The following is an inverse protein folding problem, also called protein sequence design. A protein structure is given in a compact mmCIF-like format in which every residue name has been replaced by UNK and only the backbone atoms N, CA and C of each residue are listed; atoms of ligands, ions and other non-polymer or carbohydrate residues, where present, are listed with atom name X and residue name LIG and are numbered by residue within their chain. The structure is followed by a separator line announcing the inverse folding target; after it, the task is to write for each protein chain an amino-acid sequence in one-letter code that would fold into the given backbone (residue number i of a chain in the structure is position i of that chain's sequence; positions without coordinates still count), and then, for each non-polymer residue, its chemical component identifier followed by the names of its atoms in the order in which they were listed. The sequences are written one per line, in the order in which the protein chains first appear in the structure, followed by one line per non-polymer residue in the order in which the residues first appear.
data_IF_171968674900
#
_entry.id   IF_171968674900
#
_cell.length_a   1.000
_cell.length_b   1.000
_cell.length_c   1.000
_cell.angle_alpha   90.00
_cell.angle_beta   90.00
_cell.angle_gamma   90.00
#
_symmetry.space_group_name_H-M   'P 1'
#
loop_
_entity.id
_entity.type
_entity.pdbx_description
1 polymer ?
#
# COMPACT_ATOMS: atom_id res chain seq x y z
N UNK A 1 -9.94 27.83 -5.07
CA UNK A 1 -10.18 26.93 -3.74
C UNK A 1 -10.59 25.66 -3.94
N UNK A 2 -9.42 24.73 -3.83
CA UNK A 2 -10.21 23.07 -4.27
C UNK A 2 -11.38 23.02 -2.94
N UNK A 3 -12.52 22.90 -3.53
CA UNK A 3 -13.87 22.42 -2.44
C UNK A 3 -13.51 21.05 -2.19
N UNK A 4 -13.60 20.86 -0.62
CA UNK A 4 -13.59 19.64 0.16
C UNK A 4 -14.64 18.66 -1.03
N UNK A 5 -13.95 17.37 -0.75
CA UNK A 5 -14.95 16.50 -1.66
C UNK A 5 -15.80 15.87 -0.60
N UNK A 6 -17.27 15.96 -1.82
CA UNK A 6 -18.66 15.21 -0.59
C UNK A 6 -17.60 13.79 -0.61
N UNK A 7 -17.44 13.23 0.81
CA UNK A 7 -17.05 11.97 0.41
C UNK A 7 -18.03 10.88 0.39
N UNK A 8 -19.91 11.28 0.87
CA UNK A 8 -21.02 10.78 0.58
C UNK A 8 -21.24 9.97 -1.11
N UNK A 9 -19.85 10.60 -2.09
CA UNK A 9 -19.66 10.21 -2.96
C UNK A 9 -18.85 9.66 -3.70
N UNK A 10 -18.25 9.26 -2.76
CA UNK A 10 -16.60 8.25 -2.97
C UNK A 10 -17.16 6.42 -2.35
N UNK A 11 -16.28 5.65 -3.69
CA UNK A 11 -16.21 4.51 -2.93
C UNK A 11 -14.65 4.13 -2.63
N UNK A 12 -14.65 3.39 -1.41
CA UNK A 12 -13.43 3.58 -1.22
C UNK A 12 -13.18 2.06 -1.27
N UNK A 13 -12.03 1.33 -1.89
CA UNK A 13 -11.75 -0.04 -1.81
C UNK A 13 -10.32 -0.26 -1.15
N UNK A 14 -10.50 -1.05 -0.08
CA UNK A 14 -8.81 -1.06 0.55
C UNK A 14 -8.57 -2.64 -0.22
N UNK A 15 -7.06 -2.97 -0.60
CA UNK A 15 -6.09 -3.80 -0.92
C UNK A 15 -5.45 -4.37 -0.10
N UNK A 16 -5.73 -5.72 0.41
CA UNK A 16 -5.07 -6.11 1.48
C UNK A 16 -4.56 -7.44 0.79
N UNK A 17 -3.46 -7.78 0.46
CA UNK A 17 -2.40 -9.57 0.40
C UNK A 17 -2.41 -9.74 1.95
N UNK A 18 -2.96 -11.07 1.96
CA UNK A 18 -2.69 -11.60 3.31
C UNK A 18 -2.35 -12.96 3.12
N UNK A 19 -1.39 -13.50 3.68
CA UNK A 19 -0.63 -15.00 4.19
C UNK A 19 -0.49 -15.37 4.83
N UNK A 20 -1.11 -16.80 5.49
CA UNK A 20 -0.36 -17.31 7.03
C UNK A 20 -1.04 -16.17 8.19
N UNK A 21 -1.95 -15.55 8.12
CA UNK A 21 -2.76 -14.37 9.03
C UNK A 21 -3.38 -15.57 10.20
N UNK A 22 -3.77 -16.46 9.93
CA UNK A 22 -4.81 -17.25 10.63
C UNK A 22 -5.83 -16.19 11.11
N UNK A 23 -6.14 -16.35 12.66
CA UNK A 23 -7.44 -15.17 13.48
C UNK A 23 -7.28 -14.26 12.72
N UNK A 24 -5.95 -13.48 13.02
CA UNK A 24 -5.51 -12.50 12.79
C UNK A 24 -5.90 -11.78 11.59
N UNK A 25 -6.21 -12.17 10.75
CA UNK A 25 -6.59 -12.24 8.98
C UNK A 25 -7.88 -11.08 9.47
N UNK A 26 -9.18 -12.22 10.49
CA UNK A 26 -10.56 -11.53 10.55
C UNK A 26 -10.29 -10.52 11.39
N UNK A 27 -9.86 -10.39 12.59
CA UNK A 27 -9.93 -9.76 13.63
C UNK A 27 -8.81 -8.27 12.55
N UNK A 28 -7.71 -8.46 12.26
CA UNK A 28 -7.10 -7.34 10.78
C UNK A 28 -8.66 -6.32 10.28
N UNK A 29 -9.22 -7.14 9.50
CA UNK A 29 -10.10 -7.04 8.50
C UNK A 29 -11.17 -6.15 9.40
N UNK A 30 -11.74 -6.72 10.41
CA UNK A 30 -12.67 -5.80 11.33
C UNK A 30 -12.40 -4.74 12.01
N UNK A 31 -10.89 -4.20 12.38
CA UNK A 31 -10.33 -3.60 12.72
C UNK A 31 -10.11 -2.53 11.87
N UNK A 32 -10.13 -2.33 11.01
CA UNK A 32 -9.70 -2.10 8.89
C UNK A 32 -10.88 -0.89 9.26
N UNK A 33 -12.10 -1.75 9.04
CA UNK A 33 -13.22 -1.53 8.88
C UNK A 33 -13.73 -0.57 9.62
N UNK A 34 -13.78 -0.82 10.88
CA UNK A 34 -14.52 -0.02 11.62
C UNK A 34 -13.92 1.26 11.71
N UNK A 35 -12.26 1.43 11.40
CA UNK A 35 -11.69 2.94 11.27
C UNK A 35 -12.15 3.25 10.29
N UNK A 36 -12.57 3.38 8.94
CA UNK A 36 -12.73 3.42 7.88
C UNK A 36 -14.36 4.45 8.04
N UNK A 37 -15.85 3.05 8.83
CA UNK A 37 -16.61 3.62 8.94
C UNK A 37 -17.04 5.10 9.53
N UNK A 38 -15.95 5.52 10.36
CA UNK A 38 -15.99 7.07 10.51
C UNK A 38 -16.33 8.11 9.49
N UNK A 39 -15.62 7.97 8.35
CA UNK A 39 -15.88 8.25 6.88
C UNK A 39 -17.39 7.97 6.43
N UNK A 40 -18.38 8.92 6.20
CA UNK A 40 -19.85 8.09 5.37
C UNK A 40 -19.43 8.02 3.74
N UNK A 41 -18.55 6.89 3.58
CA UNK A 41 -18.51 6.74 2.20
C UNK A 41 -19.51 6.13 1.40
N UNK A 42 -19.94 6.66 0.10
CA UNK A 42 -20.91 5.87 -1.12
C UNK A 42 -20.81 4.43 -0.46
N UNK A 43 -19.73 3.55 -0.34
CA UNK A 43 -19.20 2.57 -0.74
C UNK A 43 -17.87 2.18 -0.16
N UNK A 44 -17.92 1.28 0.84
CA UNK A 44 -16.47 0.81 1.61
C UNK A 44 -16.32 -0.86 1.32
N UNK A 45 -15.51 -1.13 0.62
CA UNK A 45 -15.19 -2.24 0.01
C UNK A 45 -13.61 -3.11 0.24
N UNK A 46 -13.43 -4.08 1.04
CA UNK A 46 -11.94 -4.80 1.66
C UNK A 46 -12.09 -5.77 0.53
N UNK A 47 -11.34 -5.97 0.08
CA UNK A 47 -10.18 -7.31 -0.72
C UNK A 47 -9.30 -7.77 -0.42
N UNK A 48 -9.21 -8.80 0.96
CA UNK A 48 -8.38 -9.79 0.76
C UNK A 48 -8.15 -10.68 -0.13
N UNK A 49 -6.69 -10.33 -0.86
CA UNK A 49 -6.33 -11.08 -1.73
C UNK A 49 -5.40 -12.21 -1.37
N UNK A 50 -5.80 -13.31 -1.74
CA UNK A 50 -4.84 -14.67 -0.69
C UNK A 50 -4.63 -15.80 -2.35
N UNK A 51 -3.33 -16.07 -2.14
CA UNK A 51 -2.61 -16.88 -3.22
C UNK A 51 -2.39 -18.22 -2.30
N UNK A 52 -1.56 -18.84 -3.18
CA UNK A 52 -1.17 -20.28 -2.45
C UNK A 52 0.28 -19.90 -1.36
N UNK A 53 0.51 -18.76 -1.23
CA UNK A 53 1.80 -18.68 -0.30
C UNK A 53 1.22 -18.68 1.10
N UNK A 54 -0.75 -18.61 1.04
CA UNK A 54 -0.64 -19.31 2.46
C UNK A 54 -1.38 -20.50 2.74
N UNK A 55 -0.98 -21.52 3.20
CA UNK A 55 -0.92 -22.86 3.49
C UNK A 55 -1.48 -23.09 4.68
N UNK A 56 -2.18 -22.18 5.45
CA UNK A 56 -2.76 -22.28 6.74
C UNK A 56 -3.99 -22.40 6.86
N UNK A 57 -5.18 -21.55 7.45
CA UNK A 57 -6.65 -21.49 7.54
C UNK A 57 -6.92 -19.91 7.27
N UNK A 58 -6.23 -19.27 6.74
CA UNK A 58 -6.42 -17.97 6.87
C UNK A 58 -7.83 -17.65 6.05
N UNK A 59 -7.21 -18.22 4.58
CA UNK A 59 -8.45 -18.26 3.86
C UNK A 59 -9.72 -18.72 4.14
N UNK A 60 -10.09 -20.31 4.71
CA UNK A 60 -11.29 -20.61 5.18
C UNK A 60 -12.05 -19.31 6.51
N UNK A 61 -10.71 -19.01 7.09
CA UNK A 61 -11.66 -17.73 8.26
C UNK A 61 -11.76 -16.33 7.90
N UNK A 62 -11.31 -15.87 6.47
CA UNK A 62 -11.80 -14.98 6.20
C UNK A 62 -13.26 -15.20 4.92
N UNK A 63 -13.04 -16.72 4.26
CA UNK A 63 -14.45 -17.36 3.23
C UNK A 63 -15.55 -16.75 4.39
N UNK A 64 -15.51 -17.46 5.66
CA UNK A 64 -16.65 -17.78 6.96
C UNK A 64 -16.63 -16.46 7.15
N UNK A 65 -15.85 -15.40 7.17
CA UNK A 65 -16.28 -14.00 7.81
C UNK A 65 -16.61 -13.06 6.60
N UNK A 66 -16.97 -13.57 5.37
CA UNK A 66 -17.16 -12.88 4.10
C UNK A 66 -18.79 -12.87 4.18
N UNK A 67 -18.81 -14.03 4.39
CA UNK A 67 -20.41 -14.87 4.61
C UNK A 67 -21.74 -13.38 5.49
N UNK A 68 -20.85 -13.47 6.57
CA UNK A 68 -21.49 -12.54 7.63
C UNK A 68 -20.86 -10.87 7.74
N UNK A 69 -19.94 -10.16 6.71
CA UNK A 69 -19.61 -9.17 6.22
C UNK A 69 -19.78 -8.80 4.79
N UNK A 70 -20.73 -8.45 4.29
CA UNK A 70 -20.79 -7.74 3.03
C UNK A 70 -19.44 -7.11 2.25
N UNK A 71 -18.97 -6.06 2.97
CA UNK A 71 -18.25 -5.16 2.38
C UNK A 71 -16.75 -5.95 2.51
N UNK A 72 -16.37 -7.59 2.66
CA UNK A 72 -15.45 -8.18 2.55
C UNK A 72 -15.30 -8.67 1.78
N UNK A 73 -14.31 -8.79 0.53
CA UNK A 73 -14.62 -9.86 -0.51
C UNK A 73 -13.05 -10.84 -0.77
N UNK A 74 -12.87 -11.78 -0.43
CA UNK A 74 -11.98 -12.57 -0.58
C UNK A 74 -11.43 -13.20 -2.44
N UNK A 75 -10.60 -12.43 -2.47
CA UNK A 75 -9.72 -12.84 -3.92
C UNK A 75 -8.90 -13.99 -4.01
N UNK A 76 -9.03 -15.10 -4.15
CA UNK A 76 -8.42 -16.26 -4.21
C UNK A 76 -7.89 -16.32 -5.68
N UNK A 77 -6.36 -16.20 -5.77
CA UNK A 77 -5.33 -16.32 -6.93
C UNK A 77 -3.85 -16.87 -6.89
N UNK A 78 -4.43 -18.54 -6.86
CA UNK A 78 -3.70 -19.30 -7.34
C UNK A 78 -2.60 -19.25 -7.93
N UNK A 79 -2.60 -18.49 -9.23
CA UNK A 79 -1.91 -18.12 -10.19
C UNK A 79 -0.66 -17.09 -9.74
N UNK A 80 -1.08 -16.30 -8.85
CA UNK A 80 0.32 -15.33 -8.45
C UNK A 80 1.54 -15.82 -7.84
N UNK A 81 3.25 -15.67 -8.42
CA UNK A 81 3.95 -15.90 -8.48
C UNK A 81 4.53 -15.05 -7.47
N UNK A 82 4.09 -13.67 -6.67
CA UNK A 82 5.31 -13.34 -6.05
C UNK A 82 3.90 -11.93 -5.12
N UNK A 83 4.28 -11.93 -3.80
CA UNK A 83 3.69 -10.66 -3.67
C UNK A 83 3.03 -9.61 -4.01
N UNK A 84 3.42 -9.18 -4.93
CA UNK A 84 3.21 -7.86 -6.21
C UNK A 84 2.11 -8.55 -6.80
N UNK A 85 2.31 -9.62 -7.55
CA UNK A 85 1.10 -10.01 -8.13
C UNK A 85 -0.27 -9.73 -7.12
N UNK A 86 -0.17 -10.20 -5.75
CA UNK A 86 -0.83 -10.06 -5.09
C UNK A 86 -1.67 -8.83 -5.01
N UNK A 87 -0.64 -7.80 -4.46
CA UNK A 87 -1.54 -6.10 -4.79
C UNK A 87 -1.68 -5.75 -5.92
N UNK A 88 -1.56 -6.17 -7.22
CA UNK A 88 -1.57 -6.09 -8.38
C UNK A 88 -3.18 -6.76 -8.69
N UNK A 89 -3.52 -7.86 -7.92
CA UNK A 89 -4.54 -8.58 -7.76
C UNK A 89 -6.02 -7.35 -7.46
N UNK A 90 -5.42 -6.98 -5.80
CA UNK A 90 -6.53 -6.20 -5.35
C UNK A 90 -6.46 -4.93 -5.70
N UNK A 91 -5.75 -4.33 -6.60
CA UNK A 91 -5.89 -3.28 -7.35
C UNK A 91 -6.83 -3.04 -8.37
N UNK A 92 -6.79 -4.34 -9.32
CA UNK A 92 -7.50 -4.43 -10.35
C UNK A 92 -8.74 -4.87 -9.43
N UNK A 93 -8.71 -5.71 -8.45
CA UNK A 93 -10.14 -5.67 -7.83
C UNK A 93 -11.15 -4.75 -7.24
N UNK A 94 -10.27 -3.48 -6.59
CA UNK A 94 -10.91 -2.62 -6.55
C UNK A 94 -11.18 -1.62 -7.32
N UNK A 95 -10.50 -1.56 -8.21
CA UNK A 95 -10.91 -1.20 -9.75
C UNK A 95 -12.40 -1.01 -10.45
N UNK A 96 -12.22 -2.51 -10.57
CA UNK A 96 -12.92 -3.71 -11.58
C UNK A 96 -14.85 -3.20 -10.66
N UNK A 97 -14.64 -2.92 -9.17
CA UNK A 97 -15.85 -2.71 -8.47
C UNK A 97 -16.18 -1.36 -8.48
N UNK A 98 -15.71 -0.33 -9.40
CA UNK A 98 -15.58 1.10 -9.38
C UNK A 98 -15.21 2.08 -8.38
N UNK A 99 -14.77 1.23 -7.56
CA UNK A 99 -13.69 2.24 -6.19
C UNK A 99 -13.10 3.39 -6.64
N UNK A 100 -13.75 4.69 -6.38
CA UNK A 100 -12.85 6.32 -6.63
C UNK A 100 -11.48 6.46 -6.03
N UNK A 101 -11.18 5.27 -4.86
CA UNK A 101 -10.35 5.44 -4.23
C UNK A 101 -9.95 4.15 -3.89
N UNK A 102 -8.52 4.11 -3.45
CA UNK A 102 -7.88 2.19 -2.96
C UNK A 102 -6.81 2.82 -2.02
N UNK A 103 -7.78 2.07 -1.37
CA UNK A 103 -5.67 1.57 0.17
C UNK A 103 -5.62 0.75 -0.06
N UNK A 104 -3.96 0.98 0.33
CA UNK A 104 -3.45 -0.53 0.34
C UNK A 104 -2.70 0.02 2.01
N UNK A 105 -2.59 -1.22 2.07
CA UNK A 105 -2.12 -1.82 3.59
C UNK A 105 -1.56 -3.40 3.88
N UNK A 106 -0.43 -3.76 4.32
CA UNK A 106 0.13 -4.99 5.22
C UNK A 106 -1.02 -5.15 5.44
N UNK A 107 -1.16 -6.81 5.98
CA UNK A 107 -2.05 -7.31 7.28
C UNK A 107 -1.00 -7.47 8.26
N UNK A 108 -1.78 -8.13 9.27
CA UNK A 108 -0.82 -8.48 10.51
C UNK A 108 -0.49 -7.08 11.17
N UNK A 109 -0.98 -6.27 11.76
CA UNK A 109 -0.86 -5.14 12.12
C UNK A 109 0.49 -4.13 11.93
N UNK A 110 1.57 -4.72 11.57
CA UNK A 110 2.29 -3.58 11.31
C UNK A 110 2.89 -2.86 10.83
N UNK A 111 1.59 -2.04 9.85
CA UNK A 111 0.62 -1.00 9.80
C UNK A 111 -0.38 -0.91 10.74
N UNK A 112 -0.57 0.44 11.57
CA UNK A 112 -1.92 0.51 12.94
C UNK A 112 -2.83 0.89 11.81
N UNK A 113 -3.74 -0.17 11.58
CA UNK A 113 -5.24 0.29 11.16
C UNK A 113 -5.94 1.47 11.55
N UNK A 114 -5.57 2.27 13.47
CA UNK A 114 -6.03 3.57 13.64
C UNK A 114 -5.53 4.42 12.22
N UNK A 115 -4.52 4.13 11.74
CA UNK A 115 -3.78 5.51 11.47
C UNK A 115 -4.09 6.03 10.02
N UNK A 116 -5.16 4.80 9.81
CA UNK A 116 -5.97 4.71 8.28
C UNK A 116 -6.97 6.21 7.77
N UNK A 117 -7.56 6.75 9.24
CA UNK A 117 -8.07 7.96 9.56
C UNK A 117 -7.22 9.22 9.22
N UNK A 118 -6.19 9.50 9.15
CA UNK A 118 -5.52 10.31 9.01
C UNK A 118 -5.46 10.21 7.29
N UNK A 119 -4.87 9.47 6.52
CA UNK A 119 -4.84 9.35 4.65
C UNK A 119 -6.23 9.96 4.65
N UNK A 120 -7.49 9.29 5.34
CA UNK A 120 -8.59 9.73 4.83
C UNK A 120 -9.21 11.10 4.95
N UNK A 121 -8.86 11.87 5.52
CA UNK A 121 -9.00 13.02 6.31
C UNK A 121 -8.26 13.90 5.06
N UNK A 122 -6.96 13.48 4.76
CA UNK A 122 -6.40 14.06 3.73
C UNK A 122 -6.87 14.50 2.08
N UNK A 123 -7.22 12.99 2.14
CA UNK A 123 -8.33 12.46 0.70
C UNK A 123 -9.60 13.48 0.82
N UNK A 124 -10.23 13.70 1.67
CA UNK A 124 -11.12 14.42 1.50
C UNK A 124 -11.11 16.09 1.51
N UNK A 125 -9.84 16.21 1.22
CA UNK A 125 -9.43 17.77 1.02
C UNK A 125 -9.58 17.93 -0.11
N UNK A 126 -9.78 17.17 -1.29
CA UNK A 126 -9.40 17.21 -2.75
C UNK A 126 -7.95 17.07 -3.14
N UNK A 127 -6.86 17.57 -2.40
CA UNK A 127 -6.08 18.91 -2.86
C UNK A 127 -5.30 17.75 -3.41
N UNK A 128 -4.87 16.39 -3.16
CA UNK A 128 -3.80 15.10 -3.54
C UNK A 128 -4.41 14.26 -4.36
N UNK A 129 -3.81 13.52 -5.08
CA UNK A 129 -4.13 12.15 -5.61
C UNK A 129 -3.58 11.14 -5.22
N UNK A 130 -2.69 11.44 -4.31
CA UNK A 130 -2.09 10.23 -4.01
C UNK A 130 -1.96 10.73 -1.88
N UNK A 131 -2.00 9.78 -1.44
CA UNK A 131 -1.18 9.87 -0.03
C UNK A 131 -0.62 8.65 0.62
N UNK A 132 0.83 8.90 1.24
CA UNK A 132 1.83 8.16 1.74
C UNK A 132 1.92 8.37 2.88
N UNK A 133 1.63 6.63 3.73
CA UNK A 133 2.19 6.84 5.24
C UNK A 133 3.52 6.74 5.55
N UNK A 134 4.39 7.65 6.10
CA UNK A 134 5.88 7.97 6.45
C UNK A 134 6.01 7.86 7.76
N UNK A 135 7.01 6.68 7.24
CA UNK A 135 7.76 6.92 8.88
C UNK A 135 8.72 7.78 9.41
N UNK A 136 9.27 8.32 8.29
CA UNK A 136 10.73 9.22 8.53
C UNK A 136 9.79 10.84 8.23
N UNK A 137 8.56 11.08 8.05
CA UNK A 137 8.01 12.24 8.40
C UNK A 137 7.99 12.77 10.01
N UNK A 138 7.83 14.11 10.21
CA UNK A 138 7.95 15.07 11.18
C UNK A 138 6.82 13.83 12.29
N UNK A 139 6.99 13.36 13.42
CA UNK A 139 5.57 12.51 13.78
C UNK A 139 5.47 11.43 13.68
N UNK A 140 6.07 10.62 12.53
CA UNK A 140 6.19 9.37 12.50
C UNK A 140 7.25 8.16 12.83
N UNK A 141 6.68 6.96 12.94
CA UNK A 141 8.40 6.40 13.31
C UNK A 141 8.26 4.36 13.22
N UNK A 142 9.26 4.01 13.86
CA UNK A 142 9.32 2.72 13.95
C UNK A 142 9.74 1.85 15.52
N UNK A 143 8.84 1.75 15.76
CA UNK A 143 9.02 1.25 16.94
C UNK A 143 9.39 -0.60 16.89
N UNK A 144 10.24 -0.38 17.88
CA UNK A 144 10.92 -1.66 17.68
C UNK A 144 12.32 -2.65 16.96
N UNK A 145 12.65 -1.00 16.15
CA UNK A 145 13.44 -1.02 15.16
C UNK A 145 14.95 -1.29 15.73
N UNK A 146 16.23 -1.85 15.30
CA UNK A 146 17.45 -1.53 15.62
C UNK A 146 18.02 -0.60 14.74
N UNK A 147 19.07 0.75 15.12
CA UNK A 147 19.14 1.79 14.92
C UNK A 147 20.43 1.44 13.10
N UNK A 148 20.64 0.63 12.67
CA UNK A 148 21.07 -0.25 11.75
C UNK A 148 20.13 -0.14 10.91
N UNK A 149 18.53 -0.83 11.28
CA UNK A 149 17.75 -0.70 9.93
C UNK A 149 17.17 0.86 9.66
N UNK A 150 16.85 1.62 10.72
CA UNK A 150 16.14 2.75 10.54
C UNK A 150 17.23 3.70 9.57
N UNK A 151 18.79 3.16 9.52
CA UNK A 151 19.60 3.62 8.42
C UNK A 151 20.05 3.08 7.05
N UNK A 152 19.53 1.74 7.29
CA UNK A 152 19.17 1.74 5.54
C UNK A 152 18.37 1.64 5.11
N UNK A 153 16.76 1.53 5.83
CA UNK A 153 15.74 1.81 4.68
C UNK A 153 15.43 4.01 5.05
N UNK A 154 16.23 4.35 5.55
CA UNK A 154 16.66 5.87 5.65
C UNK A 154 17.56 6.36 4.56
N UNK A 155 18.59 5.68 4.91
CA UNK A 155 19.62 5.82 3.38
C UNK A 155 19.41 5.48 2.08
N UNK A 156 18.20 3.98 1.53
CA UNK A 156 18.07 3.70 0.48
C UNK A 156 16.45 5.04 0.02
N UNK A 157 15.83 5.89 0.87
CA UNK A 157 15.04 6.41 0.34
C UNK A 157 15.93 7.60 0.19
N UNK A 158 16.82 8.21 0.76
CA UNK A 158 17.83 9.02 0.28
C UNK A 158 18.40 8.58 -0.92
N UNK A 159 18.59 7.72 -1.09
CA UNK A 159 19.68 6.86 -2.19
C UNK A 159 18.62 7.21 -3.56
N UNK A 160 17.42 6.78 -3.46
CA UNK A 160 16.23 6.72 -4.62
C UNK A 160 15.74 8.13 -4.70
N UNK A 161 16.11 9.21 -3.71
CA UNK A 161 15.69 10.38 -3.99
C UNK A 161 16.63 10.85 -5.06
N UNK A 162 17.82 10.69 -4.85
CA UNK A 162 18.62 11.45 -5.28
C UNK A 162 18.88 10.82 -6.92
N UNK A 163 19.02 9.39 -7.25
CA UNK A 163 19.15 9.01 -8.07
C UNK A 163 17.77 9.16 -9.20
N UNK A 164 16.22 8.72 -8.70
CA UNK A 164 15.14 9.06 -9.46
C UNK A 164 14.24 10.60 -9.45
N UNK A 165 15.51 11.12 -8.37
CA UNK A 165 14.40 12.93 -8.56
C UNK A 165 12.93 12.98 -7.75
N UNK A 166 13.27 12.10 -7.15
CA UNK A 166 12.08 12.15 -5.60
C UNK A 166 12.03 12.86 -4.71
N UNK A 167 11.34 13.09 -4.04
CA UNK A 167 11.80 14.02 -2.55
C UNK A 167 10.42 13.66 -1.46
N UNK A 168 10.23 12.43 -1.62
CA UNK A 168 9.73 11.76 -0.50
C UNK A 168 10.71 11.12 0.61
N UNK A 169 9.87 11.36 2.02
CA UNK A 169 10.59 10.81 3.41
C UNK A 169 10.74 9.63 3.15
N UNK A 170 9.63 8.37 2.60
CA UNK A 170 9.89 7.46 2.68
C UNK A 170 9.33 6.57 1.41
N UNK A 171 10.61 6.06 0.85
CA UNK A 171 10.08 5.25 -0.49
C UNK A 171 9.72 3.72 -0.01
N UNK A 172 9.32 3.62 1.30
CA UNK A 172 9.60 1.86 1.49
C UNK A 172 8.32 1.53 2.20
N UNK A 173 7.96 2.54 2.53
CA UNK A 173 6.09 2.00 3.54
C UNK A 173 5.41 1.54 2.43
N UNK A 174 4.19 0.64 2.72
CA UNK A 174 3.33 -0.06 2.17
C UNK A 174 2.15 0.15 2.87
N UNK A 175 1.75 1.70 3.13
CA UNK A 175 0.29 2.35 3.75
C UNK A 175 0.42 3.78 2.73
N UNK A 176 -0.70 3.34 1.79
CA UNK A 176 -0.89 4.34 0.92
C UNK A 176 -1.95 4.50 0.61
N UNK A 177 -2.73 5.19 -0.41
CA UNK A 177 -3.92 5.51 -0.21
C UNK A 177 -3.96 6.48 -1.93
N UNK A 178 -4.20 6.14 -2.85
CA UNK A 178 -4.47 6.35 -4.78
C UNK A 178 -5.79 6.40 -5.31
N UNK A 179 -5.92 7.71 -5.45
CA UNK A 179 -7.03 7.94 -6.72
C UNK A 179 -6.77 7.26 -7.30
N UNK A 180 -8.33 6.66 -8.42
CA UNK A 180 -8.38 5.40 -9.13
C UNK A 180 -7.76 5.82 -10.28
N UNK A 181 -7.95 7.17 -10.91
CA UNK A 181 -7.13 7.61 -12.15
C UNK A 181 -5.55 7.33 -11.84
N UNK A 182 -4.90 7.29 -10.70
CA UNK A 182 -3.41 7.66 -10.30
C UNK A 182 -3.28 5.80 -10.19
N UNK A 183 -3.87 5.16 -9.83
CA UNK A 183 -4.51 3.48 -10.12
C UNK A 183 -4.05 3.17 -11.60
N UNK A 184 -4.94 3.63 -12.16
CA UNK A 184 -5.02 3.47 -13.01
C UNK A 184 -3.55 3.63 -14.07
N UNK A 185 -3.37 4.63 -13.79
CA UNK A 185 -2.00 4.84 -14.34
C UNK A 185 -0.87 4.12 -14.34
N UNK A 186 -0.74 3.69 -12.96
CA UNK A 186 0.49 2.94 -12.14
C UNK A 186 0.07 2.14 -13.20
N UNK A 187 -0.92 0.70 -13.04
CA UNK A 187 -1.58 -0.44 -14.01
C UNK A 187 -0.75 -0.27 -15.28
N UNK A 188 -1.45 0.96 -15.94
CA UNK A 188 -1.25 0.76 -17.73
C UNK A 188 0.53 1.08 -17.78
N UNK A 189 1.39 1.50 -16.52
CA UNK A 189 2.44 1.67 -17.07
C UNK A 189 3.36 0.67 -16.11
N UNK A 190 2.93 -0.74 -15.75
CA UNK A 190 2.95 -2.15 -15.67
C UNK A 190 4.34 -1.72 -14.26
N UNK A 191 4.22 -2.44 -12.94
CA UNK A 191 5.22 -2.90 -11.92
C UNK A 191 6.35 -3.97 -12.18
N UNK A 192 7.11 -3.55 -12.62
CA UNK A 192 8.44 -4.48 -12.88
C UNK A 192 8.95 -5.21 -11.69
N UNK A 193 8.92 -4.56 -10.82
CA UNK A 193 9.58 -5.41 -9.41
C UNK A 193 8.44 -6.42 -8.81
N UNK A 194 9.02 -7.21 -8.13
CA UNK A 194 8.91 -8.58 -7.69
C UNK A 194 9.02 -8.66 -6.56
N UNK A 195 9.44 -7.97 -5.65
CA UNK A 195 9.36 -7.62 -4.09
C UNK A 195 9.37 -6.74 -3.72
N UNK A 196 9.85 -6.22 -2.51
CA UNK A 196 9.79 -4.76 -1.85
C UNK A 196 9.90 -3.91 -2.65
N UNK A 197 11.06 -3.49 -3.41
CA UNK A 197 10.98 -2.24 -4.27
C UNK A 197 10.21 -1.97 -4.76
N UNK A 198 8.77 -2.69 -5.09
CA UNK A 198 7.63 -2.14 -6.08
C UNK A 198 7.03 -1.08 -5.41
N UNK A 199 7.12 -0.81 -3.81
CA UNK A 199 6.21 0.21 -3.26
C UNK A 199 7.52 1.77 -3.81
N UNK A 200 8.45 1.35 -3.47
CA UNK A 200 9.65 2.54 -4.48
C UNK A 200 8.96 2.79 -5.98
N UNK A 201 9.28 2.19 -6.42
CA UNK A 201 8.30 1.76 -8.37
C UNK A 201 7.56 2.71 -7.96
N UNK A 202 5.99 2.20 -7.74
CA UNK A 202 4.99 3.70 -7.69
C UNK A 202 4.76 4.59 -6.94
N UNK A 203 5.93 4.72 -6.02
CA UNK A 203 6.33 6.14 -5.26
C UNK A 203 6.80 6.78 -7.01
N UNK A 204 7.60 6.60 -7.69
CA UNK A 204 8.32 7.05 -8.69
C UNK A 204 7.30 7.46 -9.92
N UNK A 205 6.26 6.51 -10.08
CA UNK A 205 5.65 7.06 -10.85
C UNK A 205 4.93 7.61 -10.68
N UNK A 206 4.45 8.14 -9.25
CA UNK A 206 3.90 9.24 -8.41
C UNK A 206 4.43 10.12 -8.42
N UNK A 207 5.80 10.86 -8.98
CA UNK A 207 6.90 11.85 -8.12
C UNK A 207 5.95 13.03 -8.81
N UNK A 208 5.64 13.16 -9.78
CA UNK A 208 4.84 13.93 -10.47
C UNK A 208 2.82 14.19 -10.48
N UNK A 209 2.28 13.48 -9.76
CA UNK A 209 1.12 14.06 -9.07
C UNK A 209 1.68 14.65 -7.73
N UNK A 210 0.05 15.06 -7.68
CA UNK A 210 0.14 15.85 -5.85
C UNK A 210 -0.28 14.50 -5.28
N UNK A 211 1.07 14.77 -4.18
CA UNK A 211 0.77 13.86 -3.22
C UNK A 211 1.19 14.48 -1.88
N UNK A 212 0.81 13.66 -0.26
CA UNK A 212 1.15 14.21 0.50
C UNK A 212 2.09 12.97 1.19
N UNK A 213 2.87 13.43 2.41
CA UNK A 213 3.10 12.05 2.91
C UNK A 213 2.56 12.61 4.64
N UNK A 214 1.98 11.45 5.13
CA UNK A 214 1.33 11.89 6.52
C UNK A 214 2.00 10.90 7.16
N UNK A 215 2.19 11.10 8.75
CA UNK A 215 3.29 10.58 9.86
C UNK A 215 2.47 9.22 10.13
N UNK A 216 2.82 8.17 10.09
CA UNK A 216 2.75 6.60 10.51
C UNK A 216 3.91 6.13 11.66
N UNK A 217 2.86 5.21 12.27
CA UNK A 217 4.56 4.23 13.37
C UNK A 217 3.79 3.00 12.82
N UNK A 218 5.11 2.29 12.76
CA UNK A 218 5.57 1.15 11.90
C UNK A 218 5.71 -0.02 13.26
N UNK A 219 5.01 -0.94 13.36
CA UNK A 219 4.82 -1.64 14.69
C UNK A 219 5.87 -2.79 14.91
N UNK A 220 5.89 -3.50 13.94
CA UNK A 220 6.59 -4.83 13.39
C UNK A 220 8.22 -4.92 12.81
N UNK A 221 8.87 -5.12 13.21
CA UNK A 221 10.15 -5.61 12.82
C UNK A 221 9.92 -6.41 11.19
N UNK A 222 9.49 -6.30 10.14
CA UNK A 222 9.54 -7.12 8.86
C UNK A 222 10.91 -8.09 9.01
N UNK A 223 10.35 -9.61 8.85
CA UNK A 223 11.97 -10.08 8.75
C UNK A 223 12.98 -9.75 7.56
N UNK A 224 14.26 -10.32 8.20
CA UNK A 224 15.22 -9.88 7.14
C UNK A 224 15.48 -9.90 5.89
N UNK A 225 15.31 -8.82 5.40
CA UNK A 225 16.06 -8.46 3.72
C UNK A 225 16.60 -9.48 3.08
N UNK A 226 16.31 -10.65 2.57
CA UNK A 226 17.21 -11.43 1.42
C UNK A 226 17.82 -10.73 0.94
N UNK A 227 19.40 -11.46 0.97
CA UNK A 227 20.26 -10.76 -0.51
C UNK A 227 19.80 -10.80 -1.58
N UNK A 228 18.64 -11.54 -1.87
CA UNK A 228 18.39 -11.74 -3.34
C UNK A 228 17.02 -10.69 -3.54
N UNK A 229 16.67 -10.03 -2.49
CA UNK A 229 15.33 -9.21 -2.66
C UNK A 229 16.74 -7.67 -2.82
N UNK A 230 17.67 -7.55 -2.28
CA UNK A 230 18.67 -6.58 -2.13
C UNK A 230 19.18 -6.45 -3.52
N UNK A 231 19.56 -7.28 -3.75
CA UNK A 231 20.25 -7.30 -5.60
C UNK A 231 18.45 -7.21 -6.51
N UNK A 232 17.66 -7.70 -6.04
CA UNK A 232 16.63 -7.05 -7.05
C UNK A 232 16.22 -5.86 -6.46
N UNK A 233 16.58 -5.19 -5.53
CA UNK A 233 16.22 -3.60 -6.04
C UNK A 233 17.20 -2.79 -6.13
N UNK A 234 18.45 -3.28 -6.02
CA UNK A 234 19.52 -2.64 -7.23
C UNK A 234 19.65 -2.52 -8.77
N UNK A 235 18.90 -3.65 -8.82
CA UNK A 235 18.95 -3.97 -10.17
C UNK A 235 18.08 -2.98 -10.78
N UNK A 236 16.85 -3.19 -9.78
CA UNK A 236 15.59 -2.05 -10.15
C UNK A 236 16.02 -0.59 -10.09
N UNK A 237 16.21 -0.37 -9.02
CA UNK A 237 17.13 0.84 -9.20
C UNK A 237 17.54 1.37 -10.30
N UNK A 238 19.10 0.73 -10.70
CA UNK A 238 19.65 0.93 -11.50
C UNK A 238 18.69 1.34 -13.05
N UNK A 239 18.07 0.27 -13.69
CA UNK A 239 17.27 -0.05 -14.35
C UNK A 239 16.00 1.69 -14.56
N UNK A 240 15.90 2.03 -13.51
CA UNK A 240 14.68 3.31 -13.09
C UNK A 240 15.71 4.39 -13.66
N UNK A 241 17.27 4.62 -12.64
CA UNK A 241 17.82 5.53 -13.00
C UNK A 241 18.62 5.80 -14.77
N UNK A 242 18.74 4.72 -15.67
CA UNK A 242 19.26 4.20 -16.41
C UNK A 242 17.71 5.40 -17.78
N UNK A 243 16.82 4.79 -17.46
CA UNK A 243 15.32 5.30 -17.88
C UNK A 243 14.63 6.79 -17.64
N UNK A 244 15.34 6.73 -16.49
CA UNK A 244 15.34 8.62 -15.69
C UNK A 244 16.27 9.41 -17.19
N UNK A 245 17.59 9.04 -17.19
CA UNK A 245 18.96 9.61 -18.07
C UNK A 245 18.73 9.57 -19.11
N UNK A 246 17.69 8.63 -19.80
CA UNK A 246 17.03 8.38 -21.16
C UNK A 246 15.80 9.43 -21.62
N UNK A 247 15.15 9.49 -20.78
CA UNK A 247 13.57 10.38 -20.84
C UNK A 247 12.59 9.44 -20.87
N UNK A 248 12.70 8.43 -20.35
CA UNK A 248 11.78 7.13 -20.18
C UNK A 248 11.18 7.02 -19.15
N UNK A 249 11.23 7.45 -17.85
CA UNK A 249 11.02 7.76 -16.92
C UNK A 249 9.61 8.40 -16.80
#
# INVERSE_FOLDING_TARGET
MPTDVDIKTISLGIACPMANEGEEAVRFVRTLLSHCESFPFRELRFFAVIDKASTDNTRQLLDECAAGEPRLTVVWAPENRCVVDAYIRGYQAALDNGCDWILEIDAGFSHNPAEAPRLLEQMATGKYDCIFGSRFSQGGGISDSSFKRYLVSSGGSLLTNLLLGTRMSDMTSGFELFSRETMQAILKRGIRSRAHFFQTEIKVFCRNRRYLEVPITYRMASPRLSNKAIVEALRQLTSMFVQRMTGRL
#
